data_IF_596270336503
#
_entry.id   IF_596270336503
#
_cell.length_a   1.000
_cell.length_b   1.000
_cell.length_c   1.000
_cell.angle_alpha   90.00
_cell.angle_beta   90.00
_cell.angle_gamma   90.00
#
_symmetry.space_group_name_H-M   'P 1'
#
loop_
_entity.id
_entity.type
_entity.pdbx_description
1 polymer ?
#
# COMPACT_ATOMS: atom_id res chain seq x y z
N UNK A 1 15.73 -19.47 -1.89
CA UNK A 1 14.81 -20.01 -2.75
C UNK A 1 14.33 -18.61 -3.69
N UNK A 2 14.41 -17.84 -3.42
CA UNK A 2 13.98 -16.48 -4.65
C UNK A 2 15.03 -15.52 -4.54
N UNK A 3 15.86 -14.48 -5.16
CA UNK A 3 16.35 -13.75 -5.17
C UNK A 3 16.17 -12.09 -5.75
N UNK A 4 15.16 -12.13 -5.63
CA UNK A 4 14.46 -11.08 -5.87
C UNK A 4 13.42 -10.37 -4.75
N UNK A 5 13.45 -9.16 -4.70
CA UNK A 5 12.50 -8.77 -3.50
C UNK A 5 12.96 -7.65 -2.70
N UNK A 6 11.90 -6.13 -2.27
CA UNK A 6 12.23 -5.46 -1.48
C UNK A 6 11.29 -5.59 -0.02
N UNK A 7 10.69 -6.58 0.20
CA UNK A 7 9.63 -6.65 1.43
C UNK A 7 8.53 -5.87 1.03
N UNK A 8 7.96 -5.57 -0.11
CA UNK A 8 6.76 -5.12 -0.13
C UNK A 8 5.50 -5.94 -0.63
N UNK A 9 4.68 -5.71 0.24
CA UNK A 9 3.65 -6.40 0.29
C UNK A 9 2.72 -6.25 -0.63
N UNK A 10 2.53 -4.82 -1.02
CA UNK A 10 2.07 -4.07 -2.12
C UNK A 10 2.36 -4.85 -3.92
N UNK A 11 3.60 -4.90 -3.52
CA UNK A 11 4.18 -5.91 -4.94
C UNK A 11 3.71 -7.20 -4.78
N UNK A 12 3.99 -7.93 -3.84
CA UNK A 12 2.89 -9.31 -3.29
C UNK A 12 1.84 -9.29 -3.84
N UNK A 13 0.86 -8.48 -3.08
CA UNK A 13 -0.54 -8.32 -3.42
C UNK A 13 -0.67 -8.35 -5.42
N UNK A 14 0.14 -7.20 -5.65
CA UNK A 14 0.06 -7.05 -7.19
C UNK A 14 0.37 -8.09 -7.95
N UNK A 15 1.51 -8.72 -7.66
CA UNK A 15 1.28 -10.20 -8.28
C UNK A 15 0.74 -10.98 -8.42
N UNK A 16 0.01 -11.10 -7.28
CA UNK A 16 -0.92 -12.22 -6.94
C UNK A 16 -2.54 -11.62 -7.24
N UNK A 17 -2.40 -10.85 -7.68
CA UNK A 17 -3.54 -10.51 -8.00
C UNK A 17 -3.60 -10.72 -9.95
N UNK A 18 -2.43 -10.04 -10.72
CA UNK A 18 -2.38 -11.04 -12.20
C UNK A 18 -2.43 -12.34 -12.16
N UNK A 19 -1.67 -13.32 -11.14
CA UNK A 19 -1.78 -14.66 -11.48
C UNK A 19 -3.19 -15.04 -10.97
N UNK A 20 -3.86 -14.42 -10.36
CA UNK A 20 -5.38 -14.97 -10.11
C UNK A 20 -6.35 -14.61 -10.80
N UNK A 21 -6.10 -13.75 -11.84
CA UNK A 21 -7.35 -12.87 -13.00
C UNK A 21 -8.07 -11.79 -11.87
N UNK A 22 -7.30 -11.37 -10.68
CA UNK A 22 -8.71 -10.88 -9.99
C UNK A 22 -8.49 -9.26 -10.43
N UNK A 23 -8.78 -8.92 -11.49
CA UNK A 23 -8.95 -7.61 -11.64
C UNK A 23 -9.80 -6.67 -11.84
N UNK A 24 -11.10 -7.32 -11.04
CA UNK A 24 -12.34 -6.32 -10.88
C UNK A 24 -11.79 -5.75 -9.53
N UNK A 25 -12.39 -3.92 -9.60
CA UNK A 25 -12.37 -3.58 -8.04
C UNK A 25 -12.52 -4.32 -7.15
N UNK A 26 -13.82 -5.12 -6.85
CA UNK A 26 -14.16 -6.17 -5.46
C UNK A 26 -12.95 -7.13 -5.41
N UNK A 27 -12.37 -7.65 -6.63
CA UNK A 27 -11.18 -8.12 -6.35
C UNK A 27 -9.88 -7.76 -6.04
N UNK A 28 -9.62 -6.79 -6.22
CA UNK A 28 -8.47 -5.98 -5.66
C UNK A 28 -8.38 -5.38 -4.59
N UNK A 29 -9.70 -4.96 -3.96
CA UNK A 29 -9.92 -4.73 -2.77
C UNK A 29 -9.61 -6.21 -1.79
N UNK A 30 -9.42 -7.50 -2.00
CA UNK A 30 -9.54 -8.86 -1.47
C UNK A 30 -8.02 -8.88 -1.76
N UNK A 31 -7.37 -8.31 -2.89
CA UNK A 31 -5.94 -8.52 -2.58
C UNK A 31 -4.99 -7.70 -2.47
N UNK A 32 -6.08 -6.50 -1.41
CA UNK A 32 -5.41 -5.71 -0.79
C UNK A 32 -5.77 -6.02 1.04
N UNK A 33 -6.72 -6.95 1.26
CA UNK A 33 -6.86 -7.40 2.62
C UNK A 33 -6.19 -9.02 2.48
N UNK A 34 -5.60 -9.21 1.51
CA UNK A 34 -4.96 -10.82 1.59
C UNK A 34 -3.18 -10.57 2.03
N UNK A 35 -3.27 -9.00 2.53
CA UNK A 35 -1.73 -8.34 2.43
C UNK A 35 -2.10 -7.77 3.59
N UNK A 36 -3.30 -8.09 4.73
CA UNK A 36 -3.64 -6.71 5.65
C UNK A 36 -4.11 -7.79 6.64
N UNK A 37 -5.37 -7.21 6.54
CA UNK A 37 -6.65 -8.18 7.46
C UNK A 37 -6.18 -9.29 7.62
N UNK A 38 -6.28 -10.33 6.49
CA UNK A 38 -6.65 -11.65 6.56
C UNK A 38 -5.25 -12.79 7.15
N UNK A 39 -3.64 -12.08 6.58
CA UNK A 39 -2.72 -12.73 7.79
C UNK A 39 -2.98 -12.28 8.95
N UNK A 40 -3.65 -10.99 9.68
CA UNK A 40 -3.37 -10.92 10.73
C UNK A 40 -4.71 -11.82 11.80
N UNK A 41 -5.91 -11.94 11.00
CA UNK A 41 -6.72 -13.27 10.96
C UNK A 41 -6.03 -14.44 11.20
N UNK A 42 -5.87 -15.04 10.47
CA UNK A 42 -4.78 -16.47 10.30
C UNK A 42 -3.71 -16.43 11.69
N UNK A 43 -3.14 -15.13 11.66
CA UNK A 43 -1.67 -15.03 12.79
C UNK A 43 -2.57 -14.86 14.46
N UNK A 44 -4.04 -14.32 14.22
CA UNK A 44 -4.62 -14.95 15.79
C UNK A 44 -4.28 -13.09 16.49
N UNK A 45 -3.92 -12.20 15.66
CA UNK A 45 -3.27 -10.54 16.13
C UNK A 45 -4.35 -10.43 16.95
N UNK A 46 -4.00 -9.49 18.73
CA UNK A 46 -5.35 -8.94 18.90
C UNK A 46 -4.99 -7.35 18.95
N UNK A 47 -5.85 -6.66 18.75
CA UNK A 47 -6.03 -5.34 18.71
C UNK A 47 -5.50 -4.80 17.40
N UNK A 48 -5.47 -5.29 16.42
CA UNK A 48 -5.31 -5.16 15.03
C UNK A 48 -6.05 -4.38 14.37
N UNK A 49 -5.95 -3.75 13.49
CA UNK A 49 -6.92 -2.67 12.69
C UNK A 49 -7.40 -1.61 13.15
N UNK A 50 -8.49 -0.48 12.50
CA UNK A 50 -8.43 0.97 12.68
C UNK A 50 -9.65 1.28 13.25
N UNK A 51 -9.97 0.43 14.35
CA UNK A 51 -11.42 0.44 15.13
C UNK A 51 -10.82 0.93 16.54
N UNK A 52 -11.35 2.00 17.43
CA UNK A 52 -11.40 2.42 18.56
C UNK A 52 -11.01 0.91 19.53
N UNK A 53 -9.82 1.26 20.44
CA UNK A 53 -9.54 0.01 21.80
C UNK A 53 -8.38 -0.72 20.81
N UNK A 54 -8.17 -0.65 19.15
CA UNK A 54 -7.16 -1.50 18.91
C UNK A 54 -5.96 -0.84 19.31
N UNK A 55 -4.69 -1.37 19.01
CA UNK A 55 -3.21 -0.40 18.92
C UNK A 55 -3.46 0.59 17.63
N UNK A 56 -2.90 1.53 18.34
CA UNK A 56 -2.64 2.35 17.60
C UNK A 56 -1.16 2.24 16.67
N UNK A 57 -1.31 1.38 15.61
CA UNK A 57 -0.25 0.91 14.70
C UNK A 57 -1.34 0.74 13.50
N UNK A 58 -0.45 1.80 12.33
CA UNK A 58 -0.61 1.46 11.25
C UNK A 58 -0.29 2.03 10.06
N UNK A 59 -0.20 2.32 8.94
CA UNK A 59 0.34 2.64 7.93
C UNK A 59 0.06 3.66 7.05
N UNK A 60 0.46 4.54 6.46
CA UNK A 60 0.01 5.86 5.54
C UNK A 60 0.52 5.57 4.33
N UNK A 61 -0.24 5.27 2.98
CA UNK A 61 0.16 4.77 1.91
C UNK A 61 -0.26 6.48 0.73
N UNK A 62 0.44 6.84 0.37
CA UNK A 62 0.21 8.22 -0.32
C UNK A 62 -0.35 7.41 -1.90
N UNK A 63 -2.07 7.21 -1.85
CA UNK A 63 -2.65 6.46 -2.77
C UNK A 63 -4.41 6.84 -1.47
N UNK A 64 -5.26 7.16 -2.64
CA UNK A 64 -6.54 7.73 -2.17
C UNK A 64 -7.43 6.31 -1.66
N UNK A 65 -6.97 5.24 -2.39
CA UNK A 65 -8.00 3.75 -2.00
C UNK A 65 -7.49 2.50 -1.95
N UNK A 66 -7.55 1.82 -1.84
CA UNK A 66 -6.66 0.10 -2.29
C UNK A 66 -6.23 0.00 -3.61
N UNK A 67 -7.17 0.50 -4.51
CA UNK A 67 -7.25 0.04 -5.53
C UNK A 67 -5.80 0.71 -6.53
N UNK A 68 -5.78 2.01 -5.67
CA UNK A 68 -4.58 2.95 -6.04
C UNK A 68 -3.03 2.45 -5.66
N UNK A 69 -3.62 1.90 -4.60
CA UNK A 69 -2.41 1.64 -3.56
C UNK A 69 -1.72 0.52 -4.09
N UNK A 70 -2.50 -0.45 -4.77
CA UNK A 70 -1.68 -1.61 -5.83
C UNK A 70 -1.70 -1.40 -7.11
N UNK A 71 -1.94 -0.26 -7.77
CA UNK A 71 -1.92 0.16 -9.33
C UNK A 71 -0.66 0.75 -8.89
N UNK A 72 -0.25 1.73 -8.08
CA UNK A 72 0.90 2.25 -7.28
C UNK A 72 1.86 1.94 -7.14
N UNK A 73 1.75 0.96 -5.67
CA UNK A 73 2.50 0.25 -5.08
C UNK A 73 3.57 1.62 -4.55
N UNK A 74 2.98 2.79 -3.69
CA UNK A 74 3.46 4.10 -3.37
C UNK A 74 4.24 3.42 -2.11
N UNK A 75 4.88 4.60 -1.89
CA UNK A 75 5.83 4.52 -0.69
C UNK A 75 4.53 4.52 0.35
N UNK A 76 5.40 3.86 1.60
CA UNK A 76 4.80 4.45 3.14
C UNK A 76 5.31 5.76 3.69
N UNK A 77 4.67 6.84 3.60
CA UNK A 77 4.83 7.90 3.75
C UNK A 77 5.14 8.11 5.08
N UNK A 78 4.25 7.40 6.17
CA UNK A 78 4.34 7.03 8.03
C UNK A 78 3.61 5.29 7.73
N UNK A 79 5.33 5.28 9.06
CA UNK A 79 4.92 3.63 9.83
C UNK A 79 4.85 4.19 11.11
N UNK A 80 3.44 3.65 11.62
CA UNK A 80 2.81 4.59 13.00
C UNK A 80 2.91 3.15 13.83
N UNK A 81 3.79 3.20 15.14
CA UNK A 81 3.80 2.02 15.64
C UNK A 81 3.61 2.41 17.40
N UNK A 82 2.16 1.92 18.20
CA UNK A 82 1.83 2.59 19.15
C UNK A 82 1.65 4.03 19.58
N UNK A 83 1.35 4.65 17.79
CA UNK A 83 1.33 6.19 18.37
C UNK A 83 2.02 6.53 17.96
N UNK A 84 3.67 6.01 17.47
CA UNK A 84 4.75 7.08 17.67
C UNK A 84 5.44 6.39 15.86
N UNK A 85 5.48 7.66 15.56
CA UNK A 85 6.00 7.51 13.98
C UNK A 85 7.59 7.03 13.92
N UNK A 86 7.38 5.56 13.08
CA UNK A 86 8.95 4.80 13.36
C UNK A 86 9.64 4.72 12.13
N UNK A 87 8.96 4.78 11.32
CA UNK A 87 9.43 5.50 9.82
C UNK A 87 8.99 6.38 8.87
N UNK A 88 9.49 7.08 7.94
CA UNK A 88 8.68 8.22 7.34
C UNK A 88 9.63 8.41 6.19
N UNK A 89 9.08 8.37 4.66
CA UNK A 89 9.77 8.69 3.41
C UNK A 89 8.93 9.63 2.67
N UNK A 90 9.62 10.60 2.22
CA UNK A 90 8.90 11.66 1.14
C UNK A 90 7.86 10.81 0.43
N UNK A 91 7.35 12.00 -0.13
CA UNK A 91 5.95 11.60 -1.69
C UNK A 91 6.76 11.45 -2.79
N UNK A 92 6.48 10.80 -3.65
CA UNK A 92 7.44 10.07 -4.63
C UNK A 92 7.17 11.49 -5.97
N UNK A 93 7.35 12.46 -6.20
CA UNK A 93 6.99 13.19 -7.32
C UNK A 93 7.74 13.45 -8.33
N UNK A 94 7.60 12.57 -9.66
CA UNK A 94 8.40 12.61 -10.72
C UNK A 94 8.64 14.38 -10.97
N UNK A 95 9.75 14.37 -11.17
CA UNK A 95 10.15 15.87 -12.46
C UNK A 95 10.28 15.76 -13.75
N UNK A 96 9.45 16.51 -14.42
CA UNK A 96 9.62 16.69 -15.85
C UNK A 96 10.06 17.77 -16.36
N UNK A 97 11.12 17.83 -17.47
CA UNK A 97 11.49 18.88 -18.48
C UNK A 97 11.42 18.62 -19.81
N UNK A 98 9.69 19.00 -20.07
CA UNK A 98 9.26 18.74 -21.24
C UNK A 98 8.45 19.93 -21.38
N UNK A 99 8.42 20.30 -22.79
CA UNK A 99 7.61 21.42 -23.43
C UNK A 99 6.20 21.04 -23.06
N UNK A 100 5.19 22.10 -22.63
CA UNK A 100 3.95 22.54 -22.82
C UNK A 100 3.60 21.39 -21.89
N UNK A 101 3.89 20.86 -20.93
CA UNK A 101 3.64 19.67 -19.53
C UNK A 101 3.98 20.46 -18.43
N UNK A 102 2.81 20.29 -17.48
CA UNK A 102 3.32 20.31 -15.59
C UNK A 102 4.65 19.51 -15.57
N UNK A 103 5.66 20.26 -14.84
CA UNK A 103 6.68 20.50 -14.31
C UNK A 103 6.81 19.33 -13.18
N UNK A 104 5.69 18.45 -12.68
CA UNK A 104 5.81 17.41 -11.92
C UNK A 104 4.73 16.23 -12.17
N UNK A 105 5.17 15.30 -11.85
CA UNK A 105 3.68 14.08 -11.79
C UNK A 105 3.81 13.46 -10.41
N UNK A 106 2.53 13.24 -10.01
CA UNK A 106 2.60 11.72 -8.78
C UNK A 106 1.65 10.79 -9.06
N UNK A 107 1.40 10.66 -10.25
CA UNK A 107 0.54 9.21 -11.24
C UNK A 107 -0.35 9.08 -10.28
N UNK A 108 -1.47 9.23 -9.22
CA UNK A 108 -2.53 9.28 -8.88
C UNK A 108 -3.40 10.09 -9.45
N UNK A 109 -4.96 9.00 -9.51
CA UNK A 109 -6.15 10.02 -10.44
C UNK A 109 -6.56 11.31 -9.87
N UNK A 110 -7.17 12.24 -10.30
CA UNK A 110 -7.75 13.01 -9.93
C UNK A 110 -9.08 12.79 -9.29
#
# INVERSE_FOLDING_TARGET
WYSMGAGDMLEVASMGLHVAQMTSQAAMHQCFDAVTHNPAQILGLQGYGLEPGCHADFVILDARDPVEALRLRPVRRYVVRRGRVISQTAAPIAQLSLDGRPQSVNFRLG
#
